data_IF_368716156221
#
_entry.id   IF_368716156221
#
_cell.length_a   1.000
_cell.length_b   1.000
_cell.length_c   1.000
_cell.angle_alpha   90.00
_cell.angle_beta   90.00
_cell.angle_gamma   90.00
#
_symmetry.space_group_name_H-M   'P 1'
#
loop_
_entity.id
_entity.type
_entity.pdbx_description
1 polymer ?
#
# COMPACT_ATOMS: atom_id res chain seq x y z
N UNK A 1 7.38 -15.70 0.23
CA UNK A 1 6.94 -14.62 0.85
C UNK A 1 6.17 -15.45 2.40
N UNK A 2 6.88 -14.85 3.32
CA UNK A 2 6.57 -15.07 4.76
C UNK A 2 4.77 -14.78 4.58
N UNK A 3 4.08 -16.42 4.90
CA UNK A 3 2.30 -15.83 5.25
C UNK A 3 2.10 -15.08 6.36
N UNK A 4 1.15 -14.15 6.07
CA UNK A 4 0.19 -13.08 6.54
C UNK A 4 -0.33 -13.96 7.53
N UNK A 5 -0.31 -14.26 9.27
CA UNK A 5 -1.63 -14.97 9.77
C UNK A 5 -1.93 -13.88 10.48
N UNK A 6 -3.15 -13.79 10.42
CA UNK A 6 -4.26 -12.84 11.35
C UNK A 6 -5.29 -13.70 11.73
N UNK A 7 -5.06 -13.89 12.91
CA UNK A 7 -6.23 -14.43 13.85
C UNK A 7 -7.71 -14.10 13.57
N UNK A 8 -9.08 -14.69 13.46
CA UNK A 8 -10.35 -14.56 13.07
C UNK A 8 -10.56 -13.58 14.22
N UNK A 9 -10.32 -14.19 15.46
CA UNK A 9 -10.98 -12.97 16.57
C UNK A 9 -10.39 -11.68 17.02
N UNK A 10 -9.23 -11.66 15.93
CA UNK A 10 -8.37 -9.72 15.94
C UNK A 10 -9.50 -9.09 16.14
N UNK A 11 -9.20 -7.85 17.03
CA UNK A 11 -9.82 -6.49 16.78
C UNK A 11 -9.13 -5.67 15.32
N UNK A 12 -9.66 -4.90 15.15
CA UNK A 12 -9.89 -4.06 14.01
C UNK A 12 -7.96 -3.77 14.06
N UNK A 13 -7.86 -2.82 15.09
CA UNK A 13 -6.39 -2.50 15.43
C UNK A 13 -5.49 -3.66 15.25
N UNK A 14 -5.75 -4.87 16.07
CA UNK A 14 -4.89 -5.33 15.85
C UNK A 14 -4.58 -6.35 14.75
N UNK A 15 -5.46 -6.27 14.25
CA UNK A 15 -5.33 -6.40 12.50
C UNK A 15 -3.98 -5.69 11.39
N UNK A 16 -4.99 -4.36 12.06
CA UNK A 16 -3.86 -3.58 11.43
C UNK A 16 -2.51 -3.27 11.78
N UNK A 17 -2.25 -3.65 12.71
CA UNK A 17 -0.56 -4.19 13.28
C UNK A 17 -0.17 -5.22 13.29
N UNK A 18 -0.70 -6.13 13.29
CA UNK A 18 -0.04 -7.55 12.49
C UNK A 18 -0.03 -7.17 11.10
N UNK A 19 -0.58 -6.82 10.09
CA UNK A 19 -0.27 -5.87 9.01
C UNK A 19 0.67 -5.06 8.50
N UNK A 20 1.21 -4.18 9.48
CA UNK A 20 2.49 -3.49 9.65
C UNK A 20 3.88 -4.23 9.95
N UNK A 21 3.63 -5.11 11.10
CA UNK A 21 4.33 -5.57 11.27
C UNK A 21 4.70 -6.69 10.38
N UNK A 22 4.13 -7.01 9.38
CA UNK A 22 4.61 -8.55 8.58
C UNK A 22 4.94 -7.44 7.50
N UNK A 23 4.43 -5.87 7.08
CA UNK A 23 5.11 -5.30 5.99
C UNK A 23 6.00 -4.75 6.25
N UNK A 24 6.07 -4.26 7.89
CA UNK A 24 7.89 -4.01 8.39
C UNK A 24 9.30 -5.52 8.03
N UNK A 25 8.72 -6.52 8.35
CA UNK A 25 9.09 -7.58 7.85
C UNK A 25 9.16 -8.08 6.71
N UNK A 26 8.66 -7.74 5.63
CA UNK A 26 8.86 -8.17 4.32
C UNK A 26 9.83 -6.46 3.80
N UNK A 27 10.16 -5.41 4.36
CA UNK A 27 10.73 -4.39 3.95
C UNK A 27 12.34 -4.43 4.57
N UNK A 28 12.45 -5.13 5.92
CA UNK A 28 13.71 -5.72 6.73
C UNK A 28 14.14 -6.73 5.15
N UNK A 29 13.73 -7.88 5.45
CA UNK A 29 13.90 -8.82 4.11
C UNK A 29 14.06 -8.25 2.51
N UNK A 30 13.81 -7.20 2.81
CA UNK A 30 13.65 -6.55 1.30
C UNK A 30 13.18 -7.32 0.48
N UNK A 31 12.20 -7.62 0.45
CA UNK A 31 11.16 -8.02 -0.37
C UNK A 31 10.11 -7.04 -1.29
N UNK A 32 9.67 -6.14 -0.20
CA UNK A 32 8.32 -4.70 -0.03
C UNK A 32 9.15 -3.56 -0.08
N UNK A 33 8.86 -2.45 -1.09
CA UNK A 33 9.39 -1.06 -1.00
C UNK A 33 8.05 -0.43 -1.46
N UNK A 34 7.49 0.45 -0.53
CA UNK A 34 6.31 1.13 -0.89
C UNK A 34 5.41 1.64 0.43
N UNK A 35 4.32 2.23 -0.58
CA UNK A 35 2.94 3.07 0.00
C UNK A 35 1.93 2.42 0.75
N UNK A 36 1.27 2.27 1.89
CA UNK A 36 0.12 1.42 1.96
C UNK A 36 -0.59 2.30 2.63
N UNK A 37 -1.69 2.23 2.59
CA UNK A 37 -2.59 3.29 2.73
C UNK A 37 -4.43 2.19 3.15
N UNK A 38 -4.50 2.13 4.47
CA UNK A 38 -5.75 1.40 4.65
C UNK A 38 -6.31 2.15 4.96
N UNK A 39 -7.97 2.24 4.61
CA UNK A 39 -8.59 2.78 5.15
C UNK A 39 -10.42 1.94 5.37
N UNK A 40 -11.28 2.32 6.54
CA UNK A 40 -12.36 1.99 6.99
C UNK A 40 -13.62 3.26 6.91
N UNK A 41 -14.57 2.79 6.44
CA UNK A 41 -15.58 3.86 6.41
C UNK A 41 -14.87 5.60 5.99
N UNK A 42 -13.92 5.38 4.70
CA UNK A 42 -13.62 6.68 4.29
C UNK A 42 -12.35 7.10 5.56
N UNK A 43 -12.55 6.66 6.67
CA UNK A 43 -11.28 7.21 7.57
C UNK A 43 -10.29 5.91 7.47
N UNK A 44 -8.73 6.85 7.46
CA UNK A 44 -7.33 6.37 7.58
C UNK A 44 -7.32 5.19 8.84
N UNK A 45 -7.36 4.06 8.67
CA UNK A 45 -6.64 3.29 9.80
C UNK A 45 -5.06 2.74 9.95
N UNK A 46 -4.64 2.72 8.47
CA UNK A 46 -3.10 2.94 8.26
C UNK A 46 -2.84 3.40 7.58
N UNK A 47 -1.64 4.15 7.34
CA UNK A 47 -1.17 5.34 5.94
C UNK A 47 0.47 5.14 6.62
N UNK A 48 0.79 4.52 5.99
CA UNK A 48 2.81 4.27 6.07
C UNK A 48 3.16 4.07 5.06
N UNK A 49 4.76 4.43 4.76
CA UNK A 49 5.57 4.22 4.25
C UNK A 49 7.29 3.10 4.23
N UNK A 50 7.23 2.57 3.57
CA UNK A 50 8.30 1.26 3.61
C UNK A 50 9.35 1.27 3.03
N UNK A 51 10.34 1.55 3.31
CA UNK A 51 11.55 1.84 2.54
C UNK A 51 12.08 2.76 1.67
N UNK A 52 12.67 2.93 0.98
CA UNK A 52 13.49 3.94 -0.12
C UNK A 52 13.29 4.34 -1.74
N UNK A 53 13.28 5.31 -1.98
CA UNK A 53 13.23 5.72 -3.40
C UNK A 53 13.83 4.76 -4.58
N UNK A 54 15.21 4.40 -3.97
CA UNK A 54 16.60 4.10 -4.36
C UNK A 54 16.76 2.98 -4.05
N UNK A 55 17.87 1.81 -4.86
CA UNK A 55 18.49 0.82 -4.40
C UNK A 55 19.58 1.05 -3.62
N UNK A 56 20.16 2.37 -3.67
CA UNK A 56 21.18 3.15 -2.92
C UNK A 56 20.82 3.91 -1.42
N UNK A 57 19.59 4.08 -1.25
CA UNK A 57 18.51 4.08 0.01
C UNK A 57 19.25 5.58 0.09
N UNK A 58 19.41 6.08 -0.50
CA UNK A 58 20.05 7.70 -0.28
C UNK A 58 18.11 8.40 0.40
N UNK A 59 17.58 8.28 -0.16
CA UNK A 59 16.02 9.06 0.35
C UNK A 59 14.68 7.74 0.81
N UNK A 60 14.61 8.32 1.92
CA UNK A 60 13.73 7.68 2.41
C UNK A 60 12.29 7.85 1.34
N UNK A 61 11.06 6.71 1.58
CA UNK A 61 9.79 6.92 0.96
C UNK A 61 9.15 7.94 1.76
N UNK A 62 8.60 8.82 1.51
CA UNK A 62 6.98 10.12 2.25
C UNK A 62 6.06 9.67 1.31
N UNK A 63 4.76 10.53 1.68
CA UNK A 63 3.78 10.21 1.29
C UNK A 63 3.16 10.98 -0.13
N UNK A 64 4.38 11.71 -0.62
CA UNK A 64 4.63 12.86 -1.60
C UNK A 64 5.22 11.74 -2.71
N UNK A 65 5.94 10.80 -2.03
CA UNK A 65 6.55 9.95 -3.06
C UNK A 65 5.74 9.66 -4.85
N UNK A 66 6.00 9.50 -5.60
CA UNK A 66 5.74 8.99 -6.81
C UNK A 66 5.94 7.77 -7.29
N UNK A 67 4.79 6.81 -7.72
CA UNK A 67 5.04 5.94 -8.37
C UNK A 67 4.41 5.65 -9.79
N UNK A 68 5.26 4.15 -10.68
CA UNK A 68 4.85 4.22 -11.74
C UNK A 68 3.80 2.81 -11.78
N UNK A 69 2.91 3.66 -12.60
CA UNK A 69 1.27 2.83 -12.00
C UNK A 69 1.14 1.26 -12.68
N UNK A 70 2.26 1.63 -14.12
CA UNK A 70 2.04 0.60 -14.55
C UNK A 70 0.49 -0.19 -15.46
N UNK A 71 0.07 -0.84 -15.03
CA UNK A 71 -1.42 -1.43 -15.29
C UNK A 71 -2.01 -1.40 -14.88
N UNK A 72 -1.64 -0.30 -13.54
CA UNK A 72 -3.10 0.36 -12.97
C UNK A 72 -4.03 1.35 -13.91
N UNK A 73 -3.07 1.65 -14.69
CA UNK A 73 -3.39 3.02 -15.37
C UNK A 73 -4.32 2.54 -16.16
N UNK A 74 -4.89 1.38 -16.13
CA UNK A 74 -5.85 0.78 -17.60
C UNK A 74 -7.82 1.67 -16.42
N UNK A 75 -7.44 1.06 -15.22
CA UNK A 75 -8.54 1.77 -14.50
C UNK A 75 -8.41 2.85 -14.69
N UNK A 76 -8.22 4.03 -14.78
CA UNK A 76 -8.09 5.26 -15.15
C UNK A 76 -8.78 5.30 -16.48
N UNK A 77 -8.40 4.84 -17.52
CA UNK A 77 -8.20 5.22 -18.67
C UNK A 77 -10.07 4.06 -19.10
N UNK A 78 -10.61 3.22 -18.25
CA UNK A 78 -11.38 2.59 -18.41
C UNK A 78 -12.80 3.26 -18.07
N UNK A 79 -12.26 4.34 -16.73
CA UNK A 79 -13.02 5.27 -16.10
C UNK A 79 -13.57 6.06 -16.86
N UNK A 80 -12.60 7.07 -17.98
CA UNK A 80 -12.96 8.21 -18.60
C UNK A 80 -13.64 7.65 -19.84
N UNK A 81 -13.59 6.27 -20.37
CA UNK A 81 -14.55 5.81 -21.52
C UNK A 81 -16.03 5.71 -20.99
N UNK A 82 -15.65 5.27 -19.95
CA UNK A 82 -17.08 5.27 -18.90
C UNK A 82 -17.80 7.29 -18.54
N UNK A 83 -17.19 8.08 -18.35
CA UNK A 83 -17.34 9.22 -18.37
C UNK A 83 -18.22 9.79 -19.87
N UNK A 84 -17.01 9.38 -21.14
CA UNK A 84 -17.81 9.62 -22.30
C UNK A 84 -18.93 9.08 -22.54
N UNK A 85 -18.88 7.91 -22.05
CA UNK A 85 -20.19 7.35 -22.83
C UNK A 85 -21.39 7.30 -21.82
N UNK A 86 -21.05 7.99 -20.67
CA UNK A 86 -22.53 8.83 -20.05
C UNK A 86 -22.95 9.90 -20.56
N UNK A 87 -21.93 10.87 -21.14
CA UNK A 87 -22.55 12.24 -22.05
C UNK A 87 -22.73 11.67 -23.54
#
# INVERSE_FOLDING_TARGET
>A
MPELNIPKNSSEKGKIVLIDNWLEKLNSERKFIGKILITKNGKPTLEKTYGFTNSKKTKQLNNNSSFRLASISKQFTASLIMLLKEK
#
